data_IF_099096856849
#
_entry.id   IF_099096856849
#
_cell.length_a   1.000
_cell.length_b   1.000
_cell.length_c   1.000
_cell.angle_alpha   90.00
_cell.angle_beta   90.00
_cell.angle_gamma   90.00
#
_symmetry.space_group_name_H-M   'P 1'
#
loop_
_entity.id
_entity.type
_entity.pdbx_description
1 polymer ?
#
# COMPACT_ATOMS: atom_id res chain seq x y z
N UNK A 1 -40.45 42.83 -7.71
CA UNK A 1 -41.29 42.34 -9.07
C UNK A 1 -40.34 43.85 -10.37
N UNK A 2 -39.34 43.52 -10.90
CA UNK A 2 -38.19 43.87 -11.86
C UNK A 2 -37.81 42.85 -12.70
N UNK A 3 -38.53 42.86 -14.28
CA UNK A 3 -37.97 41.45 -14.88
C UNK A 3 -37.02 42.42 -15.86
N UNK A 4 -35.99 41.81 -15.98
CA UNK A 4 -35.10 42.30 -17.71
C UNK A 4 -34.42 40.87 -17.76
N UNK A 5 -34.19 40.68 -18.97
CA UNK A 5 -33.92 39.79 -19.78
C UNK A 5 -33.38 38.19 -19.90
N UNK A 6 -33.49 37.49 -20.36
CA UNK A 6 -32.67 36.27 -20.89
C UNK A 6 -31.93 36.38 -22.18
N UNK A 7 -30.96 36.97 -22.65
CA UNK A 7 -30.40 36.81 -24.21
C UNK A 7 -29.22 35.57 -24.09
N UNK A 8 -30.00 34.47 -25.35
CA UNK A 8 -29.03 33.47 -25.71
C UNK A 8 -28.19 33.55 -26.89
N UNK A 9 -26.91 33.57 -27.02
CA UNK A 9 -26.60 34.14 -28.05
C UNK A 9 -26.22 32.52 -28.48
N UNK A 10 -27.22 32.02 -29.51
CA UNK A 10 -27.09 31.98 -30.81
C UNK A 10 -25.70 30.66 -31.12
N UNK A 11 -26.48 29.34 -31.43
CA UNK A 11 -25.42 28.22 -32.15
C UNK A 11 -25.53 28.95 -33.76
N UNK A 12 -24.61 28.77 -34.36
CA UNK A 12 -23.70 28.50 -35.21
C UNK A 12 -22.31 27.81 -35.63
N UNK A 13 -22.47 26.51 -36.10
CA UNK A 13 -22.30 26.55 -37.70
C UNK A 13 -22.48 24.65 -37.54
N UNK A 14 -23.30 23.92 -38.70
CA UNK A 14 -23.31 22.78 -38.39
C UNK A 14 -22.96 22.42 -40.05
N UNK A 15 -21.91 22.42 -40.62
CA UNK A 15 -21.65 21.36 -42.12
C UNK A 15 -20.36 20.43 -41.64
N UNK A 16 -20.44 19.29 -41.43
CA UNK A 16 -20.96 18.18 -42.74
C UNK A 16 -19.57 17.90 -43.63
N UNK A 17 -19.01 17.14 -43.50
CA UNK A 17 -18.12 16.08 -44.35
C UNK A 17 -17.91 14.86 -44.28
N UNK A 18 -18.77 13.89 -44.79
CA UNK A 18 -18.78 12.65 -44.40
C UNK A 18 -18.29 11.79 -45.69
N UNK A 19 -17.53 10.65 -45.35
CA UNK A 19 -17.01 9.81 -46.57
C UNK A 19 -15.77 9.54 -47.13
N UNK A 20 -14.68 8.70 -47.08
CA UNK A 20 -14.54 7.87 -47.92
C UNK A 20 -13.89 6.50 -47.43
N UNK A 21 -14.49 5.86 -47.18
CA UNK A 21 -13.78 4.35 -46.92
C UNK A 21 -13.22 3.74 -48.43
N UNK A 22 -12.09 3.23 -47.81
CA UNK A 22 -11.57 2.16 -49.02
C UNK A 22 -10.40 1.61 -48.39
N UNK A 23 -11.13 -0.21 -48.42
CA UNK A 23 -10.32 -1.39 -48.69
C UNK A 23 -9.87 -1.44 -49.24
N UNK A 24 -8.16 -1.71 -49.06
CA UNK A 24 -7.25 -2.68 -49.55
C UNK A 24 -5.50 -2.43 -48.54
N UNK A 25 -5.31 -3.51 -47.79
CA UNK A 25 -5.09 -4.68 -49.00
C UNK A 25 -3.87 -5.62 -47.95
N UNK A 26 -4.16 -6.34 -47.68
CA UNK A 26 -2.29 -7.55 -47.53
C UNK A 26 -1.46 -7.09 -48.22
N UNK A 27 0.06 -6.43 -47.37
CA UNK A 27 1.19 -6.63 -47.57
C UNK A 27 1.92 -7.92 -47.33
N UNK A 28 2.47 -8.93 -48.15
CA UNK A 28 3.14 -9.51 -47.94
C UNK A 28 4.09 -9.14 -48.55
N UNK A 29 5.56 -9.25 -47.78
CA UNK A 29 7.07 -9.20 -49.14
C UNK A 29 7.91 -9.30 -47.60
N UNK A 30 8.99 -10.40 -47.91
CA UNK A 30 9.95 -10.31 -48.48
C UNK A 30 10.60 -11.64 -48.69
N UNK A 31 10.78 -12.49 -49.49
CA UNK A 31 11.84 -13.29 -50.32
C UNK A 31 13.02 -13.29 -49.25
N UNK A 32 13.41 -14.76 -48.70
CA UNK A 32 14.76 -15.11 -48.14
C UNK A 32 14.97 -16.15 -49.51
N UNK A 33 15.94 -16.49 -50.32
CA UNK A 33 16.77 -17.65 -50.84
C UNK A 33 16.52 -18.70 -50.23
N UNK A 34 16.38 -19.64 -51.40
CA UNK A 34 16.75 -20.97 -51.35
C UNK A 34 18.32 -21.49 -51.74
N UNK A 35 18.83 -21.86 -50.39
CA UNK A 35 20.52 -22.71 -50.36
C UNK A 35 20.21 -23.80 -51.11
N UNK A 36 20.52 -24.67 -51.61
CA UNK A 36 20.42 -25.58 -52.53
C UNK A 36 21.64 -26.58 -51.22
N UNK A 37 20.91 -27.66 -50.17
CA UNK A 37 21.88 -28.40 -49.76
C UNK A 37 21.32 -29.87 -49.20
N UNK A 38 21.95 -30.78 -49.36
CA UNK A 38 21.02 -32.50 -49.60
C UNK A 38 20.33 -33.12 -48.36
N UNK A 39 19.71 -33.82 -48.92
CA UNK A 39 18.92 -34.52 -47.67
C UNK A 39 19.60 -35.52 -47.03
N UNK A 40 19.92 -35.01 -45.64
CA UNK A 40 20.34 -36.13 -44.91
C UNK A 40 19.40 -35.71 -43.69
N UNK A 41 18.96 -37.07 -43.46
CA UNK A 41 17.83 -37.25 -42.27
C UNK A 41 18.50 -36.69 -41.28
N UNK A 42 17.79 -35.68 -40.35
CA UNK A 42 18.05 -35.41 -38.55
C UNK A 42 17.58 -36.46 -37.66
N UNK A 43 18.65 -37.27 -37.43
CA UNK A 43 18.93 -38.23 -36.29
C UNK A 43 18.31 -37.50 -34.67
N UNK A 44 17.20 -37.46 -34.24
CA UNK A 44 16.60 -36.50 -33.48
C UNK A 44 16.99 -37.81 -31.99
N UNK A 45 18.11 -37.49 -31.05
CA UNK A 45 18.48 -38.15 -30.19
C UNK A 45 17.66 -37.03 -28.92
N UNK A 46 16.97 -37.97 -28.08
CA UNK A 46 15.66 -37.49 -26.95
C UNK A 46 17.04 -38.15 -26.15
N UNK A 47 17.68 -36.51 -25.69
CA UNK A 47 18.34 -36.52 -24.21
C UNK A 47 17.27 -36.61 -23.65
N UNK A 48 17.37 -37.24 -22.26
CA UNK A 48 15.93 -36.60 -21.20
C UNK A 48 16.87 -36.13 -19.91
N UNK A 49 15.97 -34.37 -19.68
CA UNK A 49 16.62 -34.40 -18.50
C UNK A 49 16.38 -34.80 -17.41
N UNK A 50 17.98 -34.97 -16.89
CA UNK A 50 18.39 -35.14 -15.43
C UNK A 50 17.79 -34.54 -14.57
N UNK A 51 17.07 -34.25 -13.73
CA UNK A 51 16.96 -33.17 -12.67
C UNK A 51 17.25 -33.91 -11.40
N UNK A 52 18.56 -32.88 -10.57
CA UNK A 52 19.26 -32.97 -9.56
C UNK A 52 18.32 -32.08 -8.70
N UNK A 53 17.64 -32.79 -7.72
CA UNK A 53 17.19 -32.22 -6.60
C UNK A 53 17.64 -32.35 -5.35
N UNK A 54 18.33 -30.79 -5.33
CA UNK A 54 19.36 -30.61 -3.79
C UNK A 54 18.15 -30.51 -2.81
N UNK A 55 18.28 -31.66 -1.62
CA UNK A 55 17.60 -31.08 -0.37
C UNK A 55 17.72 -29.46 0.06
N UNK A 56 16.93 -28.96 0.56
CA UNK A 56 16.77 -28.01 1.46
C UNK A 56 17.20 -28.10 2.79
N UNK A 57 18.67 -27.17 2.73
CA UNK A 57 19.28 -27.41 3.94
C UNK A 57 18.12 -26.05 5.14
N UNK A 58 17.66 -26.64 6.07
CA UNK A 58 17.11 -26.04 6.93
C UNK A 58 18.28 -25.52 7.75
N UNK A 59 18.64 -24.12 8.15
CA UNK A 59 19.44 -24.00 9.35
C UNK A 59 18.46 -22.66 10.00
N UNK A 60 17.93 -23.23 11.02
CA UNK A 60 17.43 -22.85 12.44
C UNK A 60 18.21 -21.86 12.65
N UNK A 61 18.05 -20.85 12.96
CA UNK A 61 18.58 -19.72 13.71
C UNK A 61 17.76 -19.60 14.79
N UNK A 62 18.97 -19.87 16.09
CA UNK A 62 18.48 -19.49 17.67
C UNK A 62 18.19 -18.30 17.59
N UNK A 63 16.56 -17.68 18.60
CA UNK A 63 15.87 -16.42 19.01
C UNK A 63 17.07 -15.95 19.78
N UNK A 64 17.71 -14.86 19.18
CA UNK A 64 19.09 -14.02 20.15
C UNK A 64 17.81 -13.13 20.40
N UNK A 65 17.79 -13.60 22.16
CA UNK A 65 17.30 -12.93 23.20
C UNK A 65 17.99 -11.49 23.98
N UNK A 66 18.06 -10.62 23.03
CA UNK A 66 17.98 -9.29 23.68
C UNK A 66 17.69 -8.71 24.85
N UNK A 67 18.91 -9.22 25.99
CA UNK A 67 19.03 -8.82 27.75
C UNK A 67 18.63 -7.44 27.27
N UNK A 68 17.41 -6.89 27.87
CA UNK A 68 17.39 -5.75 27.86
C UNK A 68 17.91 -4.83 29.13
N UNK A 69 18.85 -3.87 29.02
CA UNK A 69 19.20 -3.67 30.63
C UNK A 69 18.29 -3.52 31.53
N UNK A 70 18.26 -4.05 32.55
CA UNK A 70 17.92 -4.23 33.91
C UNK A 70 17.50 -2.02 34.35
N UNK A 71 16.42 -1.90 33.99
CA UNK A 71 16.22 -0.50 34.65
C UNK A 71 15.61 -0.77 36.33
N UNK A 72 16.77 -0.81 36.95
CA UNK A 72 16.79 -1.13 38.37
C UNK A 72 15.79 0.19 38.43
N UNK A 73 14.49 0.18 39.15
CA UNK A 73 13.31 0.66 39.62
C UNK A 73 13.98 1.47 41.35
N UNK A 74 14.40 2.15 41.18
CA UNK A 74 14.81 3.19 42.52
C UNK A 74 13.30 3.86 42.80
N UNK A 75 12.69 3.22 43.35
CA UNK A 75 11.47 3.59 44.47
C UNK A 75 11.93 5.32 45.25
N UNK A 76 12.09 6.00 44.67
CA UNK A 76 12.21 7.70 44.71
C UNK A 76 10.82 8.00 44.48
N UNK A 77 9.89 8.14 44.95
CA UNK A 77 8.51 8.17 44.33
C UNK A 77 8.60 9.92 44.46
N UNK A 78 9.02 10.91 43.97
CA UNK A 78 8.30 12.31 44.34
C UNK A 78 7.23 12.59 44.38
N UNK A 79 6.60 13.07 45.89
CA UNK A 79 5.50 13.49 45.89
C UNK A 79 4.96 14.51 44.57
N UNK A 80 4.56 14.17 43.71
CA UNK A 80 3.46 14.58 42.48
C UNK A 80 2.21 15.72 43.36
N UNK A 81 2.60 16.97 42.74
CA UNK A 81 0.87 18.26 43.81
C UNK A 81 -0.49 17.09 43.13
N UNK A 82 -1.59 17.44 43.77
CA UNK A 82 -2.85 16.62 43.24
C UNK A 82 -3.20 17.25 42.21
N UNK A 83 -2.64 18.87 41.18
CA UNK A 83 -3.27 19.35 40.06
C UNK A 83 -2.46 18.78 39.01
N UNK A 84 -1.72 17.47 38.96
CA UNK A 84 -0.78 16.17 37.63
C UNK A 84 -1.65 15.38 37.60
N UNK A 85 -2.96 15.42 37.30
CA UNK A 85 -4.02 13.83 37.35
C UNK A 85 -5.06 14.29 36.33
N UNK A 86 -4.90 14.54 35.17
CA UNK A 86 -5.04 14.80 34.14
C UNK A 86 -4.23 13.98 32.45
N UNK A 87 -3.62 12.81 32.63
CA UNK A 87 -3.10 12.22 31.31
C UNK A 87 -4.15 11.45 31.49
N UNK A 88 -4.71 11.04 30.50
CA UNK A 88 -5.87 9.96 29.36
C UNK A 88 -5.17 9.03 29.92
N UNK A 89 -5.14 7.83 30.85
CA UNK A 89 -4.88 6.56 31.26
C UNK A 89 -5.23 5.35 30.38
N UNK A 90 -6.25 5.75 29.37
CA UNK A 90 -6.63 5.01 28.06
C UNK A 90 -5.79 4.68 26.95
N UNK A 91 -5.99 4.30 26.24
CA UNK A 91 -5.89 3.67 24.82
C UNK A 91 -5.99 4.74 24.09
N UNK A 92 -5.05 5.27 23.34
CA UNK A 92 -5.34 6.56 22.34
C UNK A 92 -5.86 5.62 21.26
N UNK A 93 -7.04 6.74 20.69
CA UNK A 93 -7.62 6.36 19.57
C UNK A 93 -6.74 6.75 17.93
N UNK A 94 -8.15 6.35 17.19
CA UNK A 94 -7.34 6.38 16.26
C UNK A 94 -6.76 7.98 15.19
N UNK A 95 -8.00 8.81 16.09
CA UNK A 95 -7.87 10.28 15.62
C UNK A 95 -6.76 11.22 16.03
N UNK A 96 -6.11 10.79 17.66
CA UNK A 96 -5.23 10.97 18.46
C UNK A 96 -3.78 10.86 17.77
N UNK A 97 -3.97 9.03 17.16
CA UNK A 97 -2.61 8.83 16.38
C UNK A 97 -2.10 9.30 15.79
N UNK A 98 -3.52 9.74 15.04
CA UNK A 98 -3.01 10.58 13.50
C UNK A 98 -2.29 11.63 13.91
N UNK A 99 -3.27 12.52 15.31
CA UNK A 99 -3.02 13.98 15.30
C UNK A 99 -1.28 13.85 15.65
N UNK A 100 -0.55 12.87 16.67
CA UNK A 100 0.83 13.01 17.26
C UNK A 100 1.54 12.68 15.58
N UNK A 101 1.37 11.60 14.90
CA UNK A 101 2.21 10.99 14.13
C UNK A 101 2.10 12.04 12.32
N UNK A 102 0.97 12.02 11.89
CA UNK A 102 1.13 12.65 10.92
C UNK A 102 0.77 14.72 10.83
N UNK A 103 1.03 14.94 9.68
CA UNK A 103 0.76 16.74 9.55
C UNK A 103 -0.31 16.87 9.21
N UNK A 104 -0.56 17.95 10.17
CA UNK A 104 -2.42 18.45 10.23
C UNK A 104 -2.94 18.80 8.73
N UNK A 105 -2.12 19.21 7.70
CA UNK A 105 -3.05 18.55 6.36
C UNK A 105 -3.27 17.41 5.98
N UNK A 106 -2.33 16.07 6.00
CA UNK A 106 -3.32 15.10 6.04
C UNK A 106 -3.94 13.88 7.25
N UNK A 107 -4.62 15.21 8.23
CA UNK A 107 -5.43 14.11 8.89
C UNK A 107 -6.39 13.82 8.55
N UNK A 108 -7.58 14.81 8.00
CA UNK A 108 -8.43 14.29 7.36
C UNK A 108 -8.69 13.42 6.21
N UNK A 109 -7.42 13.13 5.04
CA UNK A 109 -7.13 11.92 4.78
C UNK A 109 -6.99 10.82 5.16
N UNK A 110 -6.26 10.88 6.31
CA UNK A 110 -5.45 9.83 6.79
C UNK A 110 -6.98 9.07 7.69
N UNK A 111 -7.79 9.71 8.13
CA UNK A 111 -8.89 9.19 8.65
C UNK A 111 -9.97 8.93 7.27
N UNK A 112 -10.14 9.47 6.63
CA UNK A 112 -10.55 9.10 5.56
C UNK A 112 -9.91 7.84 4.65
N UNK A 113 -8.48 7.33 4.82
CA UNK A 113 -7.72 6.45 4.42
C UNK A 113 -8.08 5.69 5.03
N UNK A 114 -8.16 5.34 6.49
CA UNK A 114 -8.31 3.90 7.47
C UNK A 114 -10.09 4.03 7.58
N UNK A 115 -10.83 4.54 7.32
CA UNK A 115 -12.73 4.34 7.01
C UNK A 115 -12.63 3.38 6.13
N UNK A 116 -11.95 4.02 5.12
CA UNK A 116 -12.35 2.83 3.71
C UNK A 116 -11.58 1.46 3.95
N UNK A 117 -10.38 1.52 3.95
CA UNK A 117 -9.54 0.50 4.43
C UNK A 117 -10.09 -0.92 5.35
N UNK A 118 -10.36 -0.01 6.35
CA UNK A 118 -10.72 -0.73 7.37
C UNK A 118 -12.23 -0.55 8.09
N UNK A 119 -13.27 0.36 7.62
CA UNK A 119 -14.46 0.98 8.42
C UNK A 119 -14.08 1.52 9.45
N UNK A 120 -12.82 1.88 9.88
CA UNK A 120 -12.25 2.15 11.32
C UNK A 120 -13.07 3.60 11.38
N UNK A 121 -13.40 3.89 12.81
CA UNK A 121 -14.02 5.41 13.18
C UNK A 121 -12.80 6.03 13.88
N UNK A 122 -13.01 7.33 14.30
CA UNK A 122 -11.83 8.12 14.57
C UNK A 122 -11.36 7.95 16.12
N UNK A 123 -12.37 7.10 16.88
CA UNK A 123 -12.44 6.97 18.56
C UNK A 123 -12.05 6.00 18.56
N UNK A 124 -12.24 4.67 17.04
CA UNK A 124 -11.30 3.51 17.61
C UNK A 124 -10.03 3.05 18.27
N UNK A 125 -9.88 2.75 19.28
CA UNK A 125 -8.28 2.52 19.61
C UNK A 125 -7.64 1.20 19.20
N UNK A 126 -7.87 0.78 18.12
CA UNK A 126 -7.51 -1.01 17.69
C UNK A 126 -8.46 -1.45 16.12
N UNK A 127 -8.14 -1.98 15.65
CA UNK A 127 -8.89 -2.45 14.10
C UNK A 127 -8.26 -4.04 14.27
N UNK A 128 -9.29 -4.89 14.08
CA UNK A 128 -9.09 -6.53 14.24
C UNK A 128 -9.59 -6.27 12.26
N UNK A 129 -9.39 -5.69 11.55
CA UNK A 129 -9.71 -5.66 9.87
C UNK A 129 -9.18 -6.40 8.98
N UNK A 130 -8.93 -7.34 9.07
CA UNK A 130 -8.19 -8.67 7.92
C UNK A 130 -9.14 -8.44 6.66
N UNK A 131 -8.19 -8.65 5.37
CA UNK A 131 -8.58 -9.38 4.37
C UNK A 131 -8.05 -10.51 3.96
N UNK A 132 -9.36 -10.90 3.49
CA UNK A 132 -9.42 -12.50 3.45
C UNK A 132 -8.56 -12.92 2.58
N UNK A 133 -8.02 -12.05 1.59
CA UNK A 133 -7.21 -12.68 0.39
C UNK A 133 -5.79 -12.19 0.64
N UNK A 134 -5.41 -10.77 0.73
CA UNK A 134 -4.06 -10.13 0.84
C UNK A 134 -3.87 -10.17 1.94
N UNK A 135 -4.50 -10.65 3.18
CA UNK A 135 -4.38 -10.88 4.13
C UNK A 135 -3.82 -9.08 5.07
N UNK A 136 -4.09 -8.51 4.20
CA UNK A 136 -3.66 -7.00 4.66
C UNK A 136 -4.62 -7.25 6.05
N UNK A 137 -4.08 -5.70 7.37
CA UNK A 137 -4.33 -5.88 8.41
C UNK A 137 -4.58 -4.19 9.21
N UNK A 138 -5.53 -4.34 9.89
CA UNK A 138 -5.58 -3.10 10.37
C UNK A 138 -5.94 -1.96 10.11
N UNK A 139 -5.98 -0.61 10.57
CA UNK A 139 -6.75 0.69 10.39
C UNK A 139 -6.36 0.62 8.71
N UNK A 140 -5.35 0.56 8.41
CA UNK A 140 -4.04 0.96 7.00
C UNK A 140 -4.48 0.59 5.76
N UNK A 141 -4.68 -1.14 6.42
CA UNK A 141 -4.58 -2.48 5.37
C UNK A 141 -3.46 -2.79 5.07
N UNK A 142 -2.19 -2.38 6.34
CA UNK A 142 -0.74 -2.65 6.07
C UNK A 142 -0.67 -4.14 5.19
N UNK A 143 0.28 -4.42 4.36
CA UNK A 143 -0.15 -5.89 3.53
C UNK A 143 1.42 -6.76 4.70
N UNK A 144 1.15 -7.82 5.10
CA UNK A 144 1.81 -8.55 6.32
C UNK A 144 3.19 -8.86 4.96
N UNK A 145 3.12 -8.78 4.06
CA UNK A 145 4.17 -9.32 3.43
C UNK A 145 5.70 -8.49 3.27
N UNK A 146 5.49 -7.20 3.54
CA UNK A 146 6.20 -5.81 3.62
C UNK A 146 6.23 -5.39 5.30
N UNK A 147 5.54 -6.13 5.84
CA UNK A 147 5.23 -5.75 7.53
C UNK A 147 7.03 -5.36 8.37
N UNK A 148 7.53 -6.44 7.90
CA UNK A 148 9.08 -6.65 8.49
C UNK A 148 9.65 -5.26 8.47
N UNK A 149 9.97 -5.88 7.10
CA UNK A 149 10.84 -4.63 6.27
C UNK A 149 10.30 -3.76 6.81
N UNK A 150 8.97 -2.71 6.62
CA UNK A 150 8.50 -1.71 7.11
C UNK A 150 8.64 -1.13 8.46
N UNK A 151 8.91 -2.13 9.42
CA UNK A 151 8.87 -1.67 10.65
C UNK A 151 9.98 -1.47 10.75
N UNK A 152 11.19 -2.50 10.34
CA UNK A 152 12.87 -1.93 10.88
C UNK A 152 13.31 -0.57 9.87
N UNK A 153 12.61 -0.41 8.87
CA UNK A 153 12.88 1.29 7.95
C UNK A 153 12.15 2.30 9.05
N UNK A 154 11.25 1.80 9.47
CA UNK A 154 10.30 3.15 10.26
C UNK A 154 11.36 2.86 11.86
N UNK A 155 12.04 1.74 12.02
CA UNK A 155 12.94 2.21 13.48
C UNK A 155 12.01 1.36 14.74
N UNK A 156 11.26 0.56 14.38
CA UNK A 156 10.30 -0.16 15.12
C UNK A 156 10.34 -1.64 14.97
N UNK A 157 11.48 -2.08 14.82
CA UNK A 157 11.70 -3.24 13.98
C UNK A 157 10.98 -4.78 14.74
N UNK A 158 10.18 -5.74 14.67
CA UNK A 158 9.87 -6.61 15.51
C UNK A 158 7.82 -6.15 16.04
N UNK A 159 7.63 -4.63 16.06
CA UNK A 159 6.54 -4.65 16.17
C UNK A 159 4.96 -5.26 15.32
N UNK A 160 4.54 -5.33 16.20
CA UNK A 160 2.98 -6.18 16.23
C UNK A 160 2.23 -5.37 14.92
N UNK A 161 1.66 -5.78 13.26
CA UNK A 161 0.77 -5.43 13.14
C UNK A 161 -0.16 -4.94 13.31
N UNK A 162 -0.90 -5.70 14.55
CA UNK A 162 -2.06 -5.30 15.07
C UNK A 162 -1.45 -3.96 16.47
N UNK A 163 -0.51 -3.85 16.42
CA UNK A 163 -0.35 -2.27 17.38
C UNK A 163 -0.93 -1.18 16.90
N UNK A 164 -1.45 -0.57 17.49
CA UNK A 164 -1.98 0.93 17.21
C UNK A 164 -1.27 1.82 16.96
N UNK A 165 -0.22 1.83 17.53
CA UNK A 165 1.16 2.87 17.38
C UNK A 165 1.47 2.35 16.32
N UNK A 166 1.96 1.33 15.86
CA UNK A 166 2.81 0.84 14.99
C UNK A 166 2.08 1.15 14.02
N UNK A 167 1.22 0.45 13.42
CA UNK A 167 0.19 0.93 12.04
C UNK A 167 0.68 2.65 11.97
N UNK A 168 0.41 3.14 12.62
CA UNK A 168 0.63 4.67 12.38
C UNK A 168 1.89 4.87 11.98
N UNK A 169 3.08 4.70 12.80
CA UNK A 169 4.20 5.01 12.35
C UNK A 169 4.44 4.51 11.48
N UNK A 170 4.09 2.97 10.58
CA UNK A 170 4.51 2.53 9.34
C UNK A 170 3.58 3.35 8.15
N UNK A 171 2.80 3.77 8.64
CA UNK A 171 2.09 4.37 7.44
C UNK A 171 2.26 6.64 7.39
N UNK A 172 2.98 6.64 8.47
CA UNK A 172 3.63 8.09 8.40
C UNK A 172 5.19 7.76 7.68
N UNK A 173 5.85 6.94 7.78
CA UNK A 173 7.09 6.28 7.17
C UNK A 173 6.48 5.66 5.62
N UNK A 174 5.65 5.32 5.20
CA UNK A 174 5.36 5.14 3.83
C UNK A 174 5.02 6.48 3.32
N UNK A 175 4.53 7.23 3.80
CA UNK A 175 3.68 8.68 3.40
C UNK A 175 4.58 9.44 3.24
N UNK A 176 5.78 9.32 4.11
CA UNK A 176 6.89 10.86 3.69
C UNK A 176 8.50 10.90 3.57
N UNK A 177 8.72 9.11 4.05
CA UNK A 177 10.33 8.84 4.30
C UNK A 177 10.07 7.70 2.50
N UNK A 178 9.13 7.42 2.10
CA UNK A 178 9.15 6.07 0.53
C UNK A 178 8.41 7.56 -0.72
N UNK A 179 9.45 7.24 -2.01
CA UNK A 179 8.79 7.99 -2.94
C UNK A 179 7.68 7.70 -2.80
N UNK A 180 6.72 6.25 -2.65
CA UNK A 180 5.39 6.00 -2.91
C UNK A 180 4.51 7.10 -2.14
N UNK A 181 4.60 7.49 -1.17
CA UNK A 181 3.91 8.52 -0.56
C UNK A 181 2.38 8.07 -0.48
N UNK A 182 1.02 8.86 -0.82
CA UNK A 182 -0.11 8.52 -1.21
C UNK A 182 -0.18 7.16 -2.26
N UNK A 183 -0.04 7.63 -2.99
CA UNK A 183 0.47 6.05 -3.77
C UNK A 183 -0.04 4.58 -2.98
N UNK A 184 0.36 4.14 -2.15
CA UNK A 184 0.23 3.27 -1.08
C UNK A 184 -1.12 3.13 -0.85
N UNK A 185 -2.06 4.04 -1.04
CA UNK A 185 -3.52 3.92 -0.56
C UNK A 185 -4.64 4.73 -2.08
N UNK A 186 -3.90 4.95 -2.83
CA UNK A 186 -4.33 5.64 -4.17
C UNK A 186 -6.13 4.71 -4.34
N UNK A 187 -6.08 3.62 -3.76
CA UNK A 187 -7.21 2.52 -3.97
C UNK A 187 -8.22 2.83 -3.78
N UNK A 188 -8.04 3.48 -2.22
CA UNK A 188 -9.04 4.49 -1.21
C UNK A 188 -9.54 4.86 -1.28
N UNK A 189 -9.24 6.11 -2.62
CA UNK A 189 -10.02 7.07 -3.39
C UNK A 189 -11.50 6.83 -3.66
N UNK A 190 -11.56 5.35 -4.52
CA UNK A 190 -13.09 4.99 -4.45
C UNK A 190 -14.41 4.79 -3.66
N UNK A 191 -13.92 4.82 -2.41
CA UNK A 191 -14.45 4.99 -1.56
C UNK A 191 -15.28 6.61 -0.59
N UNK A 192 -14.71 7.39 -1.45
CA UNK A 192 -15.16 9.07 -1.14
C UNK A 192 -16.10 9.47 -1.91
N UNK A 193 -16.54 9.51 -3.78
CA UNK A 193 -16.63 9.91 -4.48
C UNK A 193 -15.62 10.90 -5.52
#
# INVERSE_FOLDING_TARGET
>A
MTFMPLTPFLRLFAALTAVLVLATGCRSADYGTPISGGLSAPTTTTVAPTTTTVAPTTTTVAPTTTTLPKMEFVAHRPAVKPDEVDQPTGPSTLRELIEVYLKPEDHAWAEEVAFCESSAQPDDVFSFAVNRSSRAAGWFQHLPKFWEERTEAAGIAGASIADPVAQLQVAAYLLYETSGGRHHWVQSKACWG
#
